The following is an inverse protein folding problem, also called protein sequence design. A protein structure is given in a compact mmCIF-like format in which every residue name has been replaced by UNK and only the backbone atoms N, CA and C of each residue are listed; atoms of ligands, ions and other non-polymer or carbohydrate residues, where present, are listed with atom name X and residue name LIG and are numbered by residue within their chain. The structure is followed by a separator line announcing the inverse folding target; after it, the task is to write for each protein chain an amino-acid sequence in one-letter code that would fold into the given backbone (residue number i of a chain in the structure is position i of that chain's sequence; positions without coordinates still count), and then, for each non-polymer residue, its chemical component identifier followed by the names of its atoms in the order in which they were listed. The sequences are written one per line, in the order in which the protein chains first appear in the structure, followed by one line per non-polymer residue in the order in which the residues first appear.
data_IF_986611891206
#
_entry.id   IF_986611891206
#
_cell.length_a   1.000
_cell.length_b   1.000
_cell.length_c   1.000
_cell.angle_alpha   90.00
_cell.angle_beta   90.00
_cell.angle_gamma   90.00
#
_symmetry.space_group_name_H-M   'P 1'
#
loop_
_entity.id
_entity.type
_entity.pdbx_description
1 polymer ?
#
# COMPACT_ATOMS: atom_id res chain seq x y z
N UNK A 1 -46.84 -13.39 18.18
CA UNK A 1 -45.96 -14.18 18.89
C UNK A 1 -45.19 -13.68 19.28
N UNK A 2 -43.97 -14.04 20.88
CA UNK A 2 -42.61 -13.55 20.96
C UNK A 2 -41.86 -13.84 19.79
N UNK A 3 -42.05 -14.72 19.11
CA UNK A 3 -41.11 -14.72 17.86
C UNK A 3 -41.21 -13.97 16.71
N UNK A 4 -42.02 -12.78 16.55
CA UNK A 4 -42.95 -12.40 15.71
C UNK A 4 -42.22 -10.61 16.04
N UNK A 5 -42.72 -10.28 17.42
CA UNK A 5 -42.10 -8.92 18.47
C UNK A 5 -40.65 -9.40 17.78
N UNK A 6 -39.53 -10.49 18.31
CA UNK A 6 -38.41 -10.80 17.94
C UNK A 6 -37.96 -10.15 16.38
N UNK A 7 -38.52 -11.27 15.22
CA UNK A 7 -38.19 -11.01 14.22
C UNK A 7 -38.73 -9.34 13.38
N UNK A 8 -39.41 -8.66 14.74
CA UNK A 8 -39.74 -7.16 14.21
C UNK A 8 -38.72 -6.30 14.71
N UNK A 9 -37.87 -6.84 15.65
CA UNK A 9 -36.72 -6.11 16.53
C UNK A 9 -35.09 -6.16 15.70
N UNK A 10 -35.45 -7.54 15.58
CA UNK A 10 -34.24 -8.03 14.25
C UNK A 10 -34.11 -7.07 13.26
N UNK A 11 -35.41 -6.84 12.52
CA UNK A 11 -35.63 -5.99 10.85
C UNK A 11 -35.32 -4.72 11.05
N UNK A 12 -36.04 -4.13 12.37
CA UNK A 12 -35.61 -2.70 12.82
C UNK A 12 -33.99 -2.74 12.98
N UNK A 13 -33.12 -3.12 13.74
CA UNK A 13 -31.64 -2.94 13.54
C UNK A 13 -31.31 -3.47 12.91
N UNK A 14 -31.49 -4.09 11.51
CA UNK A 14 -30.88 -4.55 10.67
C UNK A 14 -30.98 -3.15 9.58
N UNK A 15 -32.35 -2.65 9.52
CA UNK A 15 -32.26 -1.73 9.07
C UNK A 15 -31.64 0.25 9.43
N UNK A 16 -31.35 0.08 10.87
CA UNK A 16 -31.13 0.95 11.05
C UNK A 16 -29.06 0.94 11.02
N UNK A 17 -28.59 -0.21 11.23
CA UNK A 17 -27.46 -0.79 10.47
C UNK A 17 -26.91 -0.36 9.33
N UNK A 18 -27.91 -0.95 8.04
CA UNK A 18 -27.75 -0.83 6.77
C UNK A 18 -27.83 0.83 6.37
N UNK A 19 -28.68 1.48 7.30
CA UNK A 19 -28.27 3.85 7.48
C UNK A 19 -26.96 3.57 7.88
N UNK A 20 -26.65 3.24 9.32
CA UNK A 20 -25.19 3.26 9.51
C UNK A 20 -23.75 3.28 8.33
N UNK A 21 -23.90 1.85 7.98
CA UNK A 21 -22.62 1.79 7.02
C UNK A 21 -22.91 2.54 5.39
N UNK A 22 -24.11 2.97 5.10
CA UNK A 22 -24.47 3.59 4.51
C UNK A 22 -23.78 5.22 4.76
N UNK A 23 -24.19 5.45 5.65
CA UNK A 23 -23.29 6.86 6.34
C UNK A 23 -21.61 6.68 5.92
N UNK A 24 -20.99 5.48 6.66
CA UNK A 24 -19.87 5.41 6.75
C UNK A 24 -19.25 5.07 4.66
N UNK A 25 -19.69 4.63 4.09
CA UNK A 25 -19.16 4.65 3.20
C UNK A 25 -19.72 5.85 2.20
N UNK A 26 -20.62 6.91 2.24
CA UNK A 26 -20.66 8.24 2.01
C UNK A 26 -19.18 9.19 2.67
N UNK A 27 -19.07 9.02 3.89
CA UNK A 27 -17.55 9.73 4.26
C UNK A 27 -16.45 9.30 4.18
N UNK A 28 -16.73 8.05 3.51
CA UNK A 28 -15.32 7.15 2.82
C UNK A 28 -15.12 7.75 1.41
N UNK A 29 -16.42 7.69 1.05
CA UNK A 29 -16.10 8.31 -0.44
C UNK A 29 -15.84 10.22 -0.61
N UNK A 30 -15.92 10.88 -0.06
CA UNK A 30 -15.92 12.01 0.20
C UNK A 30 -14.07 12.43 0.54
N UNK A 31 -13.94 11.21 1.21
CA UNK A 31 -12.40 11.47 2.04
C UNK A 31 -11.53 10.79 0.67
N UNK A 32 -12.02 9.71 -0.19
CA UNK A 32 -11.63 9.49 -1.41
C UNK A 32 -11.50 10.59 -2.41
N UNK A 33 -12.41 11.27 -2.29
CA UNK A 33 -12.57 12.55 -3.19
C UNK A 33 -11.30 12.99 -3.22
N UNK A 34 -11.32 13.54 -2.14
CA UNK A 34 -10.51 14.82 -1.84
C UNK A 34 -8.76 14.15 -1.60
N UNK A 35 -8.76 12.83 -1.57
CA UNK A 35 -7.48 12.56 -2.15
C UNK A 35 -6.85 12.57 -3.23
N UNK A 36 -8.20 12.03 -4.34
CA UNK A 36 -8.05 12.08 -5.89
C UNK A 36 -7.82 13.38 -5.87
N UNK A 37 -8.43 14.43 -5.19
CA UNK A 37 -7.50 16.30 -5.96
C UNK A 37 -6.00 16.09 -4.91
N UNK A 38 -5.92 15.22 -4.27
CA UNK A 38 -4.56 15.65 -3.79
C UNK A 38 -3.19 15.34 -4.43
N UNK A 39 -3.67 14.04 -5.46
CA UNK A 39 -2.62 14.07 -6.09
C UNK A 39 -1.46 12.76 -5.34
N UNK A 40 -1.78 12.64 -4.60
CA UNK A 40 -0.55 11.69 -4.19
C UNK A 40 -0.79 10.40 -4.19
N UNK A 41 0.58 9.41 -4.70
CA UNK A 41 0.22 8.28 -4.87
C UNK A 41 -0.02 7.70 -3.59
N UNK A 42 -0.74 6.21 -3.68
CA UNK A 42 -1.04 5.42 -2.93
C UNK A 42 -0.71 4.14 -2.91
N UNK A 43 0.18 3.83 -1.68
CA UNK A 43 0.30 2.53 -1.69
C UNK A 43 -0.29 1.16 -0.58
N UNK A 44 -1.16 0.55 -0.89
CA UNK A 44 -1.52 -0.93 -0.24
C UNK A 44 -1.28 -1.64 0.65
N UNK A 45 -0.66 -1.81 1.61
CA UNK A 45 -0.26 -2.82 2.94
C UNK A 45 -1.26 -4.11 2.64
N UNK A 46 -0.58 -5.02 1.95
CA UNK A 46 -1.45 -6.31 1.56
C UNK A 46 -0.61 -7.69 2.34
N UNK A 47 -1.70 -8.71 2.61
CA UNK A 47 -0.74 -9.76 3.29
C UNK A 47 -1.43 -10.66 4.54
N UNK A 48 -1.24 -11.66 4.47
CA UNK A 48 -1.58 -12.40 5.79
C UNK A 48 -2.17 -11.98 7.30
N UNK A 49 -3.12 -12.70 7.70
CA UNK A 49 -2.78 -12.02 9.30
C UNK A 49 -1.30 -12.25 10.26
N UNK A 50 -1.20 -11.27 10.78
CA UNK A 50 0.21 -11.16 12.03
C UNK A 50 1.37 -11.17 10.74
N UNK A 51 1.12 -11.17 9.07
CA UNK A 51 2.70 -10.61 8.69
C UNK A 51 3.72 -9.85 8.85
N UNK A 52 2.84 -8.60 10.14
CA UNK A 52 3.54 -7.97 10.32
C UNK A 52 3.11 -6.44 9.14
N UNK A 53 2.15 -6.03 9.00
CA UNK A 53 2.07 -5.03 7.79
C UNK A 53 1.94 -3.82 8.90
N UNK A 54 0.83 -3.60 10.17
CA UNK A 54 0.70 -2.73 10.99
C UNK A 54 2.26 -1.76 11.82
N UNK A 55 3.10 -3.33 11.90
CA UNK A 55 4.52 -3.22 12.35
C UNK A 55 5.15 -2.32 11.58
N UNK A 56 4.87 -2.74 10.02
CA UNK A 56 5.72 -2.38 8.83
C UNK A 56 5.36 -0.47 8.65
N UNK A 57 4.01 -0.54 8.75
CA UNK A 57 3.36 0.68 8.53
C UNK A 57 4.02 1.88 9.66
N UNK A 58 3.55 1.82 10.87
CA UNK A 58 4.48 2.36 12.37
C UNK A 58 5.93 2.30 12.10
N UNK A 59 6.87 1.43 11.62
CA UNK A 59 7.97 1.62 11.10
C UNK A 59 8.83 2.72 10.29
N UNK A 60 7.63 2.64 9.02
CA UNK A 60 7.84 3.66 8.11
C UNK A 60 7.42 5.01 8.35
N UNK A 61 6.41 5.14 8.89
CA UNK A 61 5.30 6.26 9.67
C UNK A 61 6.57 6.81 11.10
N UNK A 62 7.61 6.29 11.12
CA UNK A 62 8.14 6.55 12.42
C UNK A 62 9.64 7.20 12.27
N UNK A 63 10.07 7.12 10.58
CA UNK A 63 11.44 7.59 10.16
C UNK A 63 11.27 8.90 10.04
N UNK A 64 10.51 9.37 9.56
CA UNK A 64 10.53 10.43 9.28
C UNK A 64 10.86 11.67 9.58
N UNK A 65 11.53 11.55 11.22
CA UNK A 65 12.05 12.70 11.45
C UNK A 65 10.96 13.72 12.21
N UNK A 66 9.54 13.60 11.62
CA UNK A 66 8.49 15.31 11.89
C UNK A 66 7.50 14.65 13.37
N UNK A 67 8.13 15.40 14.18
CA UNK A 67 7.50 15.17 15.34
C UNK A 67 6.13 15.93 15.52
N UNK A 68 4.87 15.04 14.86
CA UNK A 68 3.94 15.01 15.15
C UNK A 68 2.94 13.80 15.47
N UNK A 69 3.54 13.47 17.01
CA UNK A 69 2.88 12.50 17.03
C UNK A 69 0.96 12.68 16.92
N UNK A 70 0.21 12.06 16.03
CA UNK A 70 -0.66 11.49 15.97
C UNK A 70 -1.22 10.37 16.96
N UNK A 71 -1.96 10.72 18.30
CA UNK A 71 -2.03 9.96 19.54
C UNK A 71 -3.19 8.56 18.45
N UNK A 72 -2.33 7.88 17.98
CA UNK A 72 -3.28 6.35 17.63
C UNK A 72 -2.04 5.41 16.84
N UNK A 73 -1.00 5.24 17.88
CA UNK A 73 -0.37 4.08 17.63
C UNK A 73 -1.30 3.09 17.63
N UNK A 74 -1.50 2.62 16.06
CA UNK A 74 -2.06 1.31 16.48
C UNK A 74 -1.29 0.10 17.18
N UNK A 75 -2.22 -0.38 18.46
CA UNK A 75 -1.40 -1.38 19.31
C UNK A 75 -0.97 -2.62 18.38
N UNK A 76 0.15 -2.77 18.76
CA UNK A 76 0.59 -4.07 17.02
C UNK A 76 0.02 -5.23 18.66
N UNK A 77 -0.87 -5.90 18.37
CA UNK A 77 -1.63 -7.61 19.34
C UNK A 77 -0.92 -8.59 18.62
N UNK A 78 -0.10 -9.40 19.00
CA UNK A 78 -0.66 -10.85 18.62
C UNK A 78 -2.02 -11.80 18.44
N UNK A 79 -3.10 -11.19 17.49
CA UNK A 79 -4.27 -11.53 17.19
C UNK A 79 -4.41 -11.50 16.00
N UNK A 80 -5.67 -12.58 15.78
CA UNK A 80 -6.16 -12.08 14.45
C UNK A 80 -7.20 -10.97 14.10
N UNK A 81 -6.96 -10.39 12.71
CA UNK A 81 -7.71 -8.91 13.08
C UNK A 81 -7.16 -7.82 13.65
N UNK A 82 -5.65 -8.03 14.23
CA UNK A 82 -5.21 -6.58 14.47
C UNK A 82 -5.22 -5.40 13.74
N UNK A 83 -5.64 -5.16 12.78
CA UNK A 83 -5.95 -3.83 11.81
C UNK A 83 -7.47 -4.37 11.41
N UNK A 84 -8.97 -4.08 11.80
CA UNK A 84 -9.80 -3.46 11.11
C UNK A 84 -10.47 -2.69 10.21
N UNK A 85 -10.35 -1.39 10.71
CA UNK A 85 -10.00 -0.41 9.64
C UNK A 85 -8.85 0.20 9.55
N UNK A 86 -9.12 0.65 7.84
CA UNK A 86 -7.40 0.81 6.98
C UNK A 86 -7.01 1.80 7.50
N UNK A 87 -5.61 2.17 8.31
CA UNK A 87 -4.96 3.21 8.88
C UNK A 87 -3.79 3.85 7.31
N UNK A 88 -4.27 5.12 6.95
CA UNK A 88 -3.05 5.52 5.82
C UNK A 88 -1.84 6.66 6.68
N UNK A 89 -1.01 6.56 6.48
CA UNK A 89 0.14 7.15 7.36
C UNK A 89 0.71 7.85 5.77
N UNK A 90 1.37 9.51 5.95
CA UNK A 90 2.21 10.03 4.89
C UNK A 90 3.56 9.07 4.85
N UNK A 91 4.55 9.02 3.64
CA UNK A 91 5.87 8.52 4.22
C UNK A 91 6.35 9.14 3.22
N UNK A 92 8.11 9.70 3.36
CA UNK A 92 8.59 10.50 2.25
C UNK A 92 9.52 9.28 1.68
N UNK A 93 9.39 8.99 0.23
CA UNK A 93 10.24 8.19 -0.36
C UNK A 93 11.62 8.97 -0.53
N UNK A 94 12.79 7.74 -0.56
CA UNK A 94 14.26 8.54 -0.88
C UNK A 94 14.44 9.41 -1.64
N UNK A 95 13.92 9.86 -3.57
CA UNK A 95 13.89 11.36 -3.78
C UNK A 95 12.90 12.39 -3.30
N UNK A 96 12.29 12.18 -1.96
CA UNK A 96 11.76 13.06 -1.59
C UNK A 96 10.40 13.17 -1.76
N UNK A 97 9.87 12.48 -2.70
CA UNK A 97 8.64 12.41 -3.04
C UNK A 97 7.76 11.52 -1.80
N UNK A 98 6.48 12.39 -1.71
CA UNK A 98 5.81 12.25 -0.57
C UNK A 98 4.59 11.03 -1.49
N UNK A 99 4.31 10.37 -0.54
CA UNK A 99 3.73 9.07 -0.79
C UNK A 99 2.72 8.20 0.29
N UNK A 100 1.42 7.65 0.30
CA UNK A 100 0.26 7.38 1.19
C UNK A 100 0.39 6.00 1.23
N UNK A 101 0.58 5.44 2.58
CA UNK A 101 0.70 3.69 2.95
C UNK A 101 -0.28 3.63 3.76
N UNK A 102 -1.06 2.71 3.29
CA UNK A 102 -2.38 1.94 4.01
C UNK A 102 -2.31 0.54 4.36
N UNK A 103 -2.45 0.71 5.75
CA UNK A 103 -2.57 -0.82 6.24
C UNK A 103 -3.77 -1.13 5.73
N UNK A 104 -4.58 -2.34 5.84
CA UNK A 104 -5.60 -3.06 4.92
C UNK A 104 -5.74 -4.45 6.30
N UNK A 105 -7.23 -4.74 6.38
CA UNK A 105 -7.18 -5.48 6.55
C UNK A 105 -6.39 -7.15 6.25
N UNK A 106 -5.97 -7.90 7.29
CA UNK A 106 -4.90 -8.87 6.93
C UNK A 106 -5.98 -9.80 6.19
N UNK A 107 -5.57 -10.51 5.41
CA UNK A 107 -5.91 -12.02 4.83
C UNK A 107 -6.27 -13.23 5.48
N UNK A 108 -7.23 -14.11 5.52
CA UNK A 108 -6.60 -15.52 5.85
C UNK A 108 -7.38 -16.51 4.99
N UNK A 109 -7.06 -17.44 5.15
CA UNK A 109 -6.82 -18.97 4.26
C UNK A 109 -9.23 -18.92 4.44
N UNK A 110 -9.33 -19.47 2.89
CA UNK A 110 -10.83 -19.80 2.89
C UNK A 110 -11.97 -18.48 4.21
N UNK A 111 -12.01 -17.49 3.43
CA UNK A 111 -12.91 -16.50 4.42
C UNK A 111 -14.11 -16.80 4.07
N UNK A 112 -14.93 -17.12 5.27
CA UNK A 112 -16.15 -17.62 5.16
C UNK A 112 -16.94 -16.47 3.92
N UNK A 113 -17.92 -17.01 3.23
CA UNK A 113 -18.68 -15.78 1.62
C UNK A 113 -19.57 -15.10 2.20
N UNK A 114 -19.99 -15.02 3.83
CA UNK A 114 -20.62 -14.39 4.86
C UNK A 114 -19.46 -12.41 5.01
N UNK A 115 -18.21 -13.19 5.40
CA UNK A 115 -17.78 -11.86 5.70
C UNK A 115 -17.16 -11.50 4.45
N UNK A 116 -16.78 -12.18 3.17
CA UNK A 116 -16.77 -11.47 2.27
C UNK A 116 -17.47 -10.11 1.62
N UNK A 117 -18.20 -10.25 1.35
CA UNK A 117 -19.32 -8.77 1.86
C UNK A 117 -18.77 -7.87 2.52
N UNK A 118 -18.43 -8.16 3.72
CA UNK A 118 -17.96 -7.03 4.52
C UNK A 118 -16.44 -6.25 4.64
N UNK A 119 -15.53 -7.40 4.41
CA UNK A 119 -14.43 -7.26 4.12
C UNK A 119 -14.18 -6.90 2.97
N UNK A 120 -14.91 -6.78 1.38
CA UNK A 120 -14.89 -5.84 0.28
C UNK A 120 -14.81 -4.66 0.59
N UNK A 121 -15.90 -3.94 1.36
CA UNK A 121 -16.19 -2.69 1.69
C UNK A 121 -15.15 -2.11 2.10
N UNK A 122 -13.73 -3.06 2.92
CA UNK A 122 -12.23 -2.28 3.28
C UNK A 122 -11.38 -2.82 2.18
N UNK A 123 -11.67 -3.77 1.62
CA UNK A 123 -10.49 -3.71 0.55
C UNK A 123 -10.79 -2.78 -0.57
N UNK A 124 -12.23 -1.96 -0.74
CA UNK A 124 -12.05 -1.18 -1.68
C UNK A 124 -10.77 -0.24 -1.95
N UNK A 125 -10.28 -0.05 -0.56
CA UNK A 125 -9.30 0.62 -0.74
C UNK A 125 -7.37 0.18 -1.30
N UNK A 126 -7.52 -1.31 -1.35
CA UNK A 126 -6.64 -1.90 -2.28
C UNK A 126 -7.03 -1.59 -3.91
N UNK A 127 -8.12 -1.45 -4.40
CA UNK A 127 -8.41 -1.45 -5.66
C UNK A 127 -7.94 -0.05 -6.20
N UNK A 128 -7.93 1.23 -5.53
CA UNK A 128 -7.64 2.61 -5.91
C UNK A 128 -5.88 2.78 -5.30
N UNK A 129 -5.59 1.74 -4.85
CA UNK A 129 -3.64 1.44 -4.59
C UNK A 129 -3.33 1.63 -6.13
N UNK A 130 -2.05 2.78 -6.29
CA UNK A 130 -1.09 2.65 -6.93
C UNK A 130 -0.01 1.37 -7.57
N UNK A 131 0.24 1.01 -6.13
CA UNK A 131 1.40 -0.05 -5.73
C UNK A 131 0.90 -0.86 -4.75
N UNK A 132 0.36 -2.23 -4.66
CA UNK A 132 0.17 -3.27 -3.72
C UNK A 132 1.67 -3.46 -2.94
N UNK A 133 1.68 -3.29 -1.59
CA UNK A 133 3.01 -3.65 -0.82
C UNK A 133 2.51 -5.08 -0.31
N UNK A 134 3.29 -5.97 -0.78
CA UNK A 134 2.58 -7.77 -0.41
C UNK A 134 3.65 -7.96 0.75
N UNK A 135 3.25 -8.24 1.98
CA UNK A 135 4.37 -8.42 3.52
C UNK A 135 4.01 -10.15 3.62
N UNK A 136 5.07 -10.89 3.76
CA UNK A 136 5.08 -12.27 3.74
C UNK A 136 5.54 -12.54 4.75
N UNK A 137 4.91 -13.21 5.98
CA UNK A 137 5.61 -13.94 7.29
C UNK A 137 6.84 -15.08 6.41
N UNK A 138 7.90 -15.12 6.87
CA UNK A 138 9.03 -15.84 6.03
C UNK A 138 9.51 -17.10 7.03
N UNK A 139 8.80 -16.46 8.05
CA UNK A 139 9.26 -17.58 9.53
C UNK A 139 8.47 -18.48 9.63
N UNK A 140 6.95 -18.49 8.82
CA UNK A 140 6.04 -19.38 9.54
C UNK A 140 6.16 -20.51 7.58
N UNK A 141 5.84 -21.82 8.00
CA UNK A 141 6.28 -23.20 7.41
C UNK A 141 5.16 -23.03 6.49
N UNK A 142 4.34 -22.05 6.49
CA UNK A 142 3.11 -22.13 5.03
C UNK A 142 3.15 -20.81 4.52
N UNK A 143 4.53 -20.41 4.68
CA UNK A 143 4.43 -18.67 4.13
C UNK A 143 4.17 -18.82 2.25
N UNK A 144 4.42 -19.73 1.63
CA UNK A 144 4.02 -20.26 0.55
C UNK A 144 2.62 -20.27 0.31
N UNK A 145 1.80 -21.07 0.58
CA UNK A 145 0.27 -21.31 0.76
C UNK A 145 -0.38 -20.13 1.09
N UNK A 146 0.12 -19.62 2.36
CA UNK A 146 -0.62 -18.10 2.49
C UNK A 146 -0.42 -16.99 1.17
N UNK A 147 0.78 -17.12 0.42
CA UNK A 147 1.19 -16.11 -0.51
C UNK A 147 0.05 -16.65 -1.32
N UNK A 148 -0.46 -17.44 -1.98
CA UNK A 148 -1.51 -17.97 -2.91
C UNK A 148 -2.52 -17.76 -2.65
N UNK A 149 -3.00 -17.81 -1.24
CA UNK A 149 -4.11 -17.52 -0.75
C UNK A 149 -4.65 -15.85 -1.11
N UNK A 150 -3.45 -15.19 -0.65
CA UNK A 150 -3.47 -13.35 -0.91
C UNK A 150 -3.42 -13.28 -2.06
N UNK A 151 -3.22 -14.25 -3.55
CA UNK A 151 -3.02 -13.91 -4.95
C UNK A 151 -4.39 -14.48 -5.47
N UNK A 152 -4.87 -15.46 -4.24
CA UNK A 152 -6.13 -15.46 -5.18
C UNK A 152 -7.64 -14.60 -4.98
N UNK A 153 -7.22 -13.95 -3.30
CA UNK A 153 -8.16 -13.09 -2.87
C UNK A 153 -7.88 -11.52 -4.08
N UNK A 154 -7.01 -11.57 -4.12
CA UNK A 154 -6.58 -10.09 -5.40
C UNK A 154 -6.93 -10.61 -6.63
N UNK A 155 -7.28 -11.58 -6.87
CA UNK A 155 -7.69 -12.19 -8.16
C UNK A 155 -9.41 -12.27 -8.05
N UNK A 156 -10.20 -12.30 -7.14
CA UNK A 156 -11.90 -12.40 -7.05
C UNK A 156 -12.36 -10.87 -6.58
N UNK A 157 -10.71 -10.11 -6.42
CA UNK A 157 -11.02 -8.66 -6.06
C UNK A 157 -10.95 -7.95 -7.54
N UNK A 158 -10.45 -8.56 -8.49
CA UNK A 158 -10.18 -7.79 -9.85
C UNK A 158 -8.75 -6.96 -9.75
N UNK A 159 -7.73 -7.12 -9.16
CA UNK A 159 -6.84 -6.14 -8.45
C UNK A 159 -5.26 -6.78 -8.84
N UNK A 160 -5.30 -8.21 -9.44
CA UNK A 160 -4.41 -8.83 -9.79
C UNK A 160 -3.34 -7.88 -10.28
N UNK A 161 -3.59 -7.63 -11.28
CA UNK A 161 -3.11 -6.78 -12.42
C UNK A 161 -2.41 -5.15 -11.93
N UNK A 162 -2.33 -4.85 -10.52
CA UNK A 162 -2.49 -3.74 -10.18
C UNK A 162 -0.24 -4.23 -9.52
N UNK A 163 0.68 -3.21 -10.35
CA UNK A 163 2.37 -3.06 -9.95
C UNK A 163 2.31 -3.48 -8.47
N UNK A 164 3.03 -4.14 -7.66
CA UNK A 164 3.78 -4.72 -7.01
C UNK A 164 4.89 -4.92 -6.39
N UNK A 165 5.32 -4.91 -4.85
CA UNK A 165 6.25 -5.10 -4.48
C UNK A 165 6.10 -5.97 -3.17
N UNK A 166 6.82 -7.07 -3.58
CA UNK A 166 6.42 -7.84 -1.98
C UNK A 166 7.99 -7.85 -1.06
N UNK A 167 7.23 -8.07 0.08
CA UNK A 167 8.76 -8.02 0.94
C UNK A 167 8.61 -9.37 1.96
N UNK A 168 10.01 -9.74 2.26
CA UNK A 168 9.88 -10.87 3.19
C UNK A 168 10.11 -10.48 4.52
N UNK A 169 8.94 -10.55 5.55
CA UNK A 169 9.43 -10.10 6.80
C UNK A 169 9.61 -11.15 8.04
N UNK A 170 10.28 -10.13 9.19
CA UNK A 170 10.55 -11.26 10.18
C UNK A 170 11.97 -11.88 10.30
N UNK A 171 12.77 -11.58 9.43
CA UNK A 171 14.28 -12.37 9.13
C UNK A 171 14.95 -11.82 9.75
N UNK A 172 14.72 -11.20 11.12
CA UNK A 172 15.17 -11.07 12.16
C UNK A 172 15.06 -12.40 13.05
N UNK A 173 14.13 -13.37 12.90
CA UNK A 173 13.94 -14.41 13.96
C UNK A 173 14.92 -15.74 13.31
N UNK A 174 15.34 -15.34 11.78
CA UNK A 174 15.88 -16.16 11.05
C UNK A 174 17.44 -15.98 11.25
N UNK A 175 17.99 -14.98 11.53
CA UNK A 175 18.97 -14.66 11.83
C UNK A 175 19.84 -14.72 13.42
N UNK A 176 18.32 -14.38 14.52
CA UNK A 176 18.62 -14.54 15.73
C UNK A 176 19.16 -13.48 16.37
N UNK A 177 19.20 -13.77 17.44
CA UNK A 177 19.67 -11.67 18.19
C UNK A 177 20.94 -11.73 17.78
N UNK A 178 21.92 -12.37 17.24
CA UNK A 178 23.27 -11.63 17.53
C UNK A 178 23.55 -11.10 15.74
N UNK A 179 22.49 -10.92 15.48
CA UNK A 179 22.44 -10.30 14.09
C UNK A 179 21.89 -8.62 14.71
N UNK A 180 21.17 -8.22 15.67
CA UNK A 180 20.79 -7.01 15.85
C UNK A 180 21.95 -5.56 15.27
N UNK A 181 21.62 -4.91 14.43
CA UNK A 181 22.12 -3.58 13.78
C UNK A 181 23.37 -4.38 12.89
N UNK A 182 23.30 -5.30 12.21
CA UNK A 182 24.45 -5.65 11.07
C UNK A 182 23.56 -5.37 9.87
N UNK A 183 24.54 -5.05 8.87
CA UNK A 183 23.73 -5.17 7.39
C UNK A 183 23.38 -6.62 6.95
N UNK A 184 22.35 -7.05 6.90
CA UNK A 184 22.13 -8.41 6.14
C UNK A 184 21.77 -8.50 4.56
N UNK A 185 22.58 -9.35 4.20
CA UNK A 185 22.49 -9.45 2.39
C UNK A 185 21.34 -10.77 2.27
N UNK A 186 20.45 -10.36 1.19
CA UNK A 186 19.17 -11.57 0.84
C UNK A 186 19.93 -12.45 0.86
N UNK A 187 21.45 -12.59 0.75
CA UNK A 187 21.91 -14.30 -0.10
C UNK A 187 22.14 -15.01 1.79
N UNK A 188 22.90 -14.18 2.51
CA UNK A 188 22.86 -14.57 3.95
C UNK A 188 22.00 -15.31 4.53
N UNK A 189 20.68 -15.18 4.35
CA UNK A 189 19.38 -15.53 5.15
C UNK A 189 19.48 -17.08 5.36
N UNK A 190 20.50 -17.69 4.90
CA UNK A 190 19.82 -19.50 4.77
C UNK A 190 18.82 -19.70 4.30
N UNK A 191 18.78 -19.49 3.22
CA UNK A 191 17.29 -19.92 2.68
C UNK A 191 16.60 -20.89 2.50
N UNK A 192 15.51 -20.91 3.71
CA UNK A 192 14.92 -22.23 4.71
C UNK A 192 13.86 -22.48 3.30
N UNK A 193 12.98 -24.11 3.77
CA UNK A 193 12.01 -23.66 2.51
C UNK A 193 10.68 -22.87 2.33
N UNK A 194 10.52 -22.04 3.27
CA UNK A 194 9.62 -21.41 3.23
C UNK A 194 10.41 -20.29 2.44
N UNK A 195 11.59 -19.97 2.84
CA UNK A 195 11.82 -18.64 2.05
C UNK A 195 12.70 -18.62 0.34
N UNK A 196 12.90 -20.65 0.03
CA UNK A 196 12.70 -20.52 -1.12
C UNK A 196 11.71 -20.78 -2.06
N UNK A 197 10.72 -21.57 -1.31
CA UNK A 197 8.87 -21.15 -1.31
C UNK A 197 8.87 -19.74 -1.73
N UNK A 198 8.65 -18.68 -1.34
CA UNK A 198 8.23 -17.54 -1.73
C UNK A 198 9.08 -16.77 -2.70
N UNK A 199 10.31 -16.57 -2.64
CA UNK A 199 11.25 -16.62 -3.63
C UNK A 199 11.22 -17.00 -5.03
N UNK A 200 10.85 -18.15 -5.21
CA UNK A 200 10.59 -19.29 -6.09
C UNK A 200 8.75 -17.97 -7.12
N UNK A 201 8.38 -17.72 -5.98
CA UNK A 201 7.28 -17.19 -6.87
C UNK A 201 7.34 -15.68 -7.08
N UNK A 202 8.32 -14.93 -6.08
CA UNK A 202 8.81 -13.54 -6.13
C UNK A 202 10.30 -13.40 -5.82
N UNK A 203 10.91 -13.41 -7.15
CA UNK A 203 12.20 -13.32 -7.42
C UNK A 203 13.24 -12.35 -7.45
N UNK A 204 12.06 -10.94 -7.27
CA UNK A 204 12.67 -9.55 -6.79
C UNK A 204 12.22 -9.30 -5.54
N UNK A 205 11.79 -10.03 -4.22
CA UNK A 205 11.10 -9.69 -3.23
C UNK A 205 12.35 -9.58 -2.00
N UNK A 206 11.93 -8.33 -1.38
CA UNK A 206 12.87 -7.59 -0.71
C UNK A 206 12.62 -8.11 0.97
N UNK A 207 13.76 -8.94 1.55
CA UNK A 207 13.95 -9.17 2.56
C UNK A 207 13.96 -8.10 3.89
N UNK A 208 12.77 -8.13 5.03
CA UNK A 208 12.73 -7.23 6.00
C UNK A 208 12.91 -7.27 7.52
N UNK A 209 12.81 -6.69 7.96
CA UNK A 209 12.55 -6.60 9.44
C UNK A 209 11.80 -5.70 9.55
N UNK A 210 10.42 -5.58 10.26
CA UNK A 210 9.63 -4.38 10.33
C UNK A 210 9.99 -4.07 11.66
N UNK A 211 10.46 -4.75 12.79
CA UNK A 211 10.47 -4.58 14.37
C UNK A 211 12.03 -4.12 14.36
N UNK A 212 13.07 -4.80 13.75
CA UNK A 212 14.13 -4.13 13.47
C UNK A 212 14.28 -3.08 12.54
N UNK A 213 13.75 -2.41 12.17
CA UNK A 213 13.74 -1.60 10.58
C UNK A 213 14.83 -2.26 9.96
N UNK A 214 15.55 -3.21 9.43
CA UNK A 214 16.10 -4.03 8.32
C UNK A 214 15.53 -3.87 7.08
N UNK A 215 15.90 -3.71 6.05
CA UNK A 215 15.78 -3.56 4.92
C UNK A 215 14.81 -2.75 4.32
N UNK A 216 14.61 -1.81 5.30
CA UNK A 216 13.19 -0.77 4.66
C UNK A 216 13.30 0.37 3.92
N UNK A 217 14.80 0.88 3.42
CA UNK A 217 15.43 1.70 3.17
C UNK A 217 15.20 0.93 1.60
N UNK A 218 16.00 -0.20 1.49
CA UNK A 218 15.76 -0.60 0.08
C UNK A 218 14.40 -0.97 0.09
N UNK A 219 13.23 -1.00 0.33
CA UNK A 219 12.29 -1.61 0.13
C UNK A 219 11.88 -0.30 -0.46
N UNK A 220 11.56 1.03 0.45
CA UNK A 220 11.07 2.51 -0.13
C UNK A 220 11.77 2.54 -1.33
N UNK A 221 13.09 2.32 -1.85
CA UNK A 221 13.92 2.48 -3.05
C UNK A 221 12.71 1.66 -4.08
N UNK A 222 12.47 0.02 -3.78
CA UNK A 222 11.79 -0.22 -4.94
C UNK A 222 10.04 0.02 -5.07
N UNK A 223 9.70 0.32 -3.84
CA UNK A 223 8.04 0.81 -4.26
C UNK A 223 8.63 2.13 -4.82
N UNK A 224 9.52 3.02 -4.97
CA UNK A 224 9.72 3.92 -5.99
C UNK A 224 9.59 3.44 -7.08
N UNK A 225 11.03 3.08 -7.70
CA UNK A 225 10.78 2.03 -8.78
C UNK A 225 9.62 2.00 -9.18
N UNK A 226 9.26 1.28 -8.86
CA UNK A 226 7.85 0.28 -9.24
C UNK A 226 6.81 1.27 -9.39
N UNK A 227 6.35 2.46 -8.43
CA UNK A 227 5.56 3.92 -9.15
C UNK A 227 5.77 4.56 -10.29
N UNK A 228 6.93 4.27 -10.27
CA UNK A 228 7.85 5.25 -11.26
C UNK A 228 7.88 4.76 -12.65
N UNK A 229 7.95 3.23 -12.67
CA UNK A 229 7.76 1.95 -14.02
C UNK A 229 6.28 2.36 -14.44
N UNK A 230 5.51 2.38 -13.17
CA UNK A 230 4.13 2.40 -13.83
C UNK A 230 3.37 3.66 -14.38
N UNK A 231 4.23 4.16 -14.21
CA UNK A 231 3.75 5.79 -15.05
C UNK A 231 4.20 5.78 -16.81
N UNK A 232 3.26 6.93 -17.17
CA UNK A 232 3.59 7.20 -18.72
C UNK A 232 4.83 7.93 -18.97
N UNK A 233 5.40 7.45 -19.94
CA UNK A 233 6.64 8.40 -20.27
C UNK A 233 5.62 9.61 -21.56
N UNK A 234 6.05 11.09 -21.32
CA UNK A 234 5.15 11.80 -21.78
C UNK A 234 6.71 13.12 -21.96
N UNK A 235 6.51 13.51 -23.00
CA UNK A 235 7.19 14.59 -23.71
C UNK A 235 6.24 16.24 -23.63
N UNK A 236 6.49 16.69 -22.80
CA UNK A 236 5.91 18.24 -22.82
C UNK A 236 6.31 19.33 -22.88
N UNK A 237 5.62 20.61 -23.55
CA UNK A 237 6.66 21.72 -23.25
C UNK A 237 5.54 22.81 -22.54
N UNK A 238 5.87 23.03 -21.81
CA UNK A 238 4.83 23.84 -20.70
C UNK A 238 5.14 25.26 -20.26
N UNK A 239 4.14 26.17 -21.18
CA UNK A 239 4.45 27.50 -20.96
C UNK A 239 4.70 28.03 -19.90
N UNK A 240 5.63 29.38 -19.94
CA UNK A 240 5.98 30.06 -18.19
C UNK A 240 4.67 30.39 -17.68
N UNK A 241 3.65 30.75 -18.38
CA UNK A 241 2.13 30.91 -17.68
C UNK A 241 1.64 29.61 -17.40
N UNK A 242 1.58 28.77 -17.12
CA UNK A 242 1.01 27.36 -16.93
C UNK A 242 2.05 27.07 -15.71
N UNK A 243 2.38 27.50 -14.49
CA UNK A 243 3.75 26.93 -13.62
C UNK A 243 2.97 25.76 -12.86
N UNK A 244 1.99 26.13 -12.46
CA UNK A 244 1.03 24.91 -11.74
C UNK A 244 1.36 23.47 -12.60
N UNK A 245 1.17 23.23 -13.62
CA UNK A 245 1.55 22.34 -14.42
C UNK A 245 3.29 21.90 -14.14
N UNK A 246 4.20 22.42 -13.81
CA UNK A 246 5.66 22.12 -13.78
C UNK A 246 5.89 21.65 -12.63
N UNK A 247 4.76 22.85 -11.89
CA UNK A 247 5.16 22.20 -10.31
C UNK A 247 4.24 20.66 -9.99
N UNK A 248 3.64 20.15 -10.91
CA UNK A 248 2.66 19.18 -10.36
C UNK A 248 3.71 18.29 -11.04
N UNK A 249 4.19 18.33 -12.32
CA UNK A 249 5.52 16.87 -12.94
C UNK A 249 6.35 17.49 -11.90
N UNK A 250 6.64 18.02 -11.29
CA UNK A 250 8.23 18.20 -10.10
C UNK A 250 7.38 17.32 -8.48
N UNK A 251 5.89 17.43 -8.66
CA UNK A 251 5.67 16.20 -7.28
C UNK A 251 4.87 15.04 -7.70
N UNK A 252 4.25 15.05 -8.71
CA UNK A 252 3.46 13.52 -9.00
C UNK A 252 4.91 13.20 -10.32
N UNK A 253 5.04 13.71 -10.83
CA UNK A 253 6.06 12.85 -12.20
C UNK A 253 7.33 13.02 -11.64
N UNK A 254 8.01 11.72 -12.84
CA UNK A 254 9.70 11.75 -12.35
C UNK A 254 10.28 12.02 -13.98
N UNK A 255 10.95 13.23 -13.78
CA UNK A 255 11.82 14.04 -14.74
C UNK A 255 12.88 13.52 -14.91
N UNK A 256 12.85 12.94 -16.11
CA UNK A 256 14.24 12.75 -17.39
C UNK A 256 15.25 13.55 -17.54
N UNK A 257 14.76 14.59 -18.15
CA UNK A 257 15.32 15.83 -18.73
C UNK A 257 14.46 17.17 -18.39
N UNK A 258 15.01 18.29 -17.95
CA UNK A 258 14.12 19.39 -17.92
C UNK A 258 14.50 20.87 -18.62
N UNK A 259 14.14 21.33 -19.56
CA UNK A 259 14.91 22.37 -20.43
C UNK A 259 14.32 23.39 -20.36
N UNK A 260 14.64 24.91 -20.25
CA UNK A 260 14.35 26.11 -20.60
C UNK A 260 14.31 26.57 -22.38
N UNK A 261 13.25 27.08 -22.47
CA UNK A 261 13.29 27.22 -24.32
C UNK A 261 12.29 28.45 -24.25
N UNK A 262 12.60 29.44 -25.49
CA UNK A 262 11.88 30.36 -25.39
C UNK A 262 10.00 30.08 -25.38
N UNK A 263 9.37 29.28 -25.79
CA UNK A 263 8.14 29.05 -25.70
C UNK A 263 7.48 28.26 -24.30
N UNK A 264 8.79 28.39 -23.38
CA UNK A 264 8.40 27.43 -21.90
C UNK A 264 9.49 26.39 -21.76
N UNK A 265 8.84 25.79 -20.57
CA UNK A 265 10.04 24.68 -20.49
C UNK A 265 9.65 22.87 -20.78
N UNK A 266 10.36 22.73 -21.62
CA UNK A 266 10.52 20.99 -22.05
C UNK A 266 10.76 20.51 -20.59
N UNK A 267 9.71 19.82 -21.09
CA UNK A 267 9.89 18.34 -19.63
C UNK A 267 9.67 16.96 -20.61
N UNK A 268 10.81 15.87 -20.41
CA UNK A 268 10.74 14.61 -20.62
C UNK A 268 10.93 13.44 -19.70
N UNK A 269 9.81 12.98 -19.68
CA UNK A 269 9.83 12.42 -17.79
C UNK A 269 8.32 10.55 -18.15
N UNK A 270 8.07 10.74 -17.15
CA UNK A 270 7.22 9.78 -17.05
C UNK A 270 6.19 10.41 -15.83
N UNK A 271 4.53 10.20 -15.99
CA UNK A 271 3.69 10.93 -15.38
C UNK A 271 2.56 10.39 -14.86
N UNK A 272 2.10 10.01 -13.43
CA UNK A 272 0.72 8.77 -13.35
C UNK A 272 -0.56 9.25 -14.87
N UNK A 273 -1.21 8.35 -14.93
CA UNK A 273 -2.18 8.04 -16.14
C UNK A 273 -2.77 9.21 -15.68
N UNK A 274 -3.57 9.17 -14.64
CA UNK A 274 -4.58 10.23 -14.47
C UNK A 274 -4.37 11.45 -14.42
N UNK A 275 -2.84 12.25 -14.57
CA UNK A 275 -2.59 13.55 -14.75
C UNK A 275 -2.38 13.56 -16.39
N UNK A 276 -2.61 12.81 -16.87
CA UNK A 276 -1.91 12.83 -18.93
C UNK A 276 -3.10 13.83 -19.34
N UNK A 277 -4.35 13.78 -18.97
CA UNK A 277 -5.28 14.82 -19.35
C UNK A 277 -5.22 16.45 -19.43
N UNK A 278 -4.00 16.33 -18.05
CA UNK A 278 -3.42 17.59 -18.51
C UNK A 278 -2.67 18.24 -18.81
N UNK A 279 -1.61 17.36 -19.17
CA UNK A 279 -0.63 17.50 -20.32
C UNK A 279 -1.02 17.24 -21.97
N UNK A 280 -2.09 16.55 -21.87
CA UNK A 280 -2.55 16.56 -23.50
C UNK A 280 -2.09 17.78 -24.48
N UNK A 281 -2.61 19.52 -24.30
CA UNK A 281 -2.28 20.14 -24.62
C UNK A 281 -1.13 20.49 -25.08
N UNK A 282 -0.22 20.13 -24.24
CA UNK A 282 1.33 20.27 -24.19
C UNK A 282 2.06 19.44 -24.56
N UNK A 283 1.67 18.21 -25.52
CA UNK A 283 2.76 17.35 -26.13
C UNK A 283 3.34 17.86 -27.44
N UNK A 284 4.43 18.14 -26.96
CA UNK A 284 5.95 18.28 -28.04
C UNK A 284 6.12 16.83 -29.39
#
# INVERSE_FOLDING_TARGET
TQLETDRREIRQRIARLRRELEQVRTHRRLYRQQRKQAAIPVVSIVGYTNAGKSTLLNALSGADGSAERSPRSVLVEDKLFATLDPTTRRVTLPEGREVLFTDTVGFIQKLPTQLVAAFRATLEEVEEADVLLHIVDITHPNAREQCLAVEETLAELGVAGKPRVTALNKIDKLLGERAYGLKVNPGELGASEAVRGVMALYPDAIPISAEWGIGLERLLERVEEVLNMAAIAIRVCIPYQAGDLLALFHRHGFIETEEHTPEGTLVEGRIPSRFLAAFRPYLA
#
